data_IF_928120144410
#
_entry.id   IF_928120144410
#
_cell.length_a   1.000
_cell.length_b   1.000
_cell.length_c   1.000
_cell.angle_alpha   90.00
_cell.angle_beta   90.00
_cell.angle_gamma   90.00
#
_symmetry.space_group_name_H-M   'P 1'
#
loop_
_entity.id
_entity.type
_entity.pdbx_description
1 polymer ?
#
# COMPACT_ATOMS: atom_id res chain seq x y z
N UNK A 1 -2.01 -5.65 -23.51
CA UNK A 1 -3.14 -6.35 -22.57
C UNK A 1 -3.29 -5.11 -21.39
N UNK A 2 -4.56 -5.48 -20.77
CA UNK A 2 -5.00 -4.41 -19.40
C UNK A 2 -4.72 -4.81 -18.09
N UNK A 3 -3.83 -4.50 -17.43
CA UNK A 3 -3.83 -5.19 -16.13
C UNK A 3 -4.36 -4.16 -14.80
N UNK A 4 -4.90 -4.32 -13.93
CA UNK A 4 -5.08 -3.59 -12.40
C UNK A 4 -3.67 -4.50 -11.94
N UNK A 5 -3.02 -3.56 -10.98
CA UNK A 5 -2.24 -3.51 -9.92
C UNK A 5 -2.48 -2.69 -8.75
N UNK A 6 -2.82 -3.04 -7.73
CA UNK A 6 -3.04 -2.56 -6.60
C UNK A 6 -1.99 -2.70 -5.56
N UNK A 7 -1.23 -1.86 -5.32
CA UNK A 7 -0.25 -1.75 -4.26
C UNK A 7 -0.46 -0.72 -2.80
N UNK A 8 -0.05 -1.76 -2.36
CA UNK A 8 -0.38 -1.21 -0.72
C UNK A 8 0.85 -1.11 -0.28
N UNK A 9 0.90 0.52 0.13
CA UNK A 9 2.02 1.20 1.09
C UNK A 9 1.51 1.31 2.54
N UNK A 10 2.82 1.27 3.12
CA UNK A 10 2.41 0.82 4.66
C UNK A 10 4.27 1.27 5.20
N UNK A 11 4.01 1.40 6.92
CA UNK A 11 5.32 1.89 7.46
C UNK A 11 6.31 1.16 7.63
N UNK A 12 7.18 1.18 7.77
CA UNK A 12 8.28 -0.06 8.33
C UNK A 12 8.17 0.33 10.04
N UNK A 13 8.24 -0.62 10.40
CA UNK A 13 8.02 -1.18 11.78
C UNK A 13 9.50 -0.36 12.44
N UNK A 14 8.82 0.13 13.45
CA UNK A 14 9.56 1.36 14.55
C UNK A 14 9.56 2.92 13.68
N UNK A 15 8.92 3.38 12.79
CA UNK A 15 8.57 4.71 12.38
C UNK A 15 7.26 5.18 13.32
N UNK A 16 6.84 6.32 13.56
CA UNK A 16 5.71 6.68 13.69
C UNK A 16 4.82 7.11 12.95
N UNK A 17 3.73 6.29 13.43
CA UNK A 17 2.16 6.77 12.75
C UNK A 17 1.26 7.23 13.47
N UNK A 18 1.90 8.79 13.88
CA UNK A 18 0.84 9.66 14.79
C UNK A 18 -1.00 9.55 14.16
N UNK A 19 -1.24 9.15 12.90
CA UNK A 19 -2.63 9.65 12.55
C UNK A 19 -3.11 7.81 13.41
N UNK A 20 -2.46 6.82 12.77
CA UNK A 20 -3.26 5.58 13.54
C UNK A 20 -2.68 4.99 15.19
N UNK A 21 -1.82 6.16 15.53
CA UNK A 21 -2.09 6.50 17.54
C UNK A 21 -3.17 7.25 17.43
N UNK A 22 -3.59 7.65 17.08
CA UNK A 22 -4.59 9.21 17.03
C UNK A 22 -5.96 8.08 16.69
N UNK A 23 -5.79 7.57 15.86
CA UNK A 23 -7.36 6.51 15.44
C UNK A 23 -7.16 5.53 16.37
N UNK A 24 -6.26 4.97 16.79
CA UNK A 24 -6.47 3.69 17.84
C UNK A 24 -7.26 4.30 19.29
N UNK A 25 -6.77 5.78 19.49
CA UNK A 25 -7.21 6.58 20.72
C UNK A 25 -8.48 6.23 20.56
N UNK A 26 -9.00 6.96 19.53
CA UNK A 26 -9.93 7.57 18.85
C UNK A 26 -11.60 6.31 19.05
N UNK A 27 -10.97 4.98 18.38
CA UNK A 27 -11.53 3.91 18.63
C UNK A 27 -11.90 3.40 19.99
N UNK A 28 -11.27 3.29 21.16
CA UNK A 28 -11.26 2.91 22.22
C UNK A 28 -11.95 3.98 23.14
N UNK A 29 -12.06 5.27 22.77
CA UNK A 29 -12.63 6.11 23.49
C UNK A 29 -14.36 5.89 23.45
N UNK A 30 -14.72 5.26 21.88
CA UNK A 30 -15.99 4.66 21.16
C UNK A 30 -16.15 3.89 21.85
N UNK A 31 -15.55 2.76 22.53
CA UNK A 31 -16.34 1.63 23.21
C UNK A 31 -14.98 0.61 22.52
N UNK A 32 -14.46 0.47 21.46
CA UNK A 32 -14.19 -0.49 20.32
C UNK A 32 -12.83 -0.51 21.02
N UNK A 33 -12.27 -2.54 21.33
CA UNK A 33 -10.95 -3.03 22.16
C UNK A 33 -10.29 -3.18 21.01
N UNK A 34 -9.27 -2.17 20.73
CA UNK A 34 -8.36 -2.34 19.74
C UNK A 34 -7.06 -2.29 19.85
N UNK A 35 -5.89 -3.06 19.92
CA UNK A 35 -4.71 -3.09 20.22
C UNK A 35 -3.64 -1.91 19.52
N UNK A 36 -3.86 -2.04 18.15
CA UNK A 36 -3.13 -0.63 17.32
C UNK A 36 -4.08 -0.66 15.86
N UNK A 37 -4.00 0.51 15.06
CA UNK A 37 -4.32 0.92 14.28
C UNK A 37 -3.06 0.89 13.03
N UNK A 38 -2.88 1.13 12.22
CA UNK A 38 -1.78 1.15 11.03
C UNK A 38 -2.38 2.19 10.06
N UNK A 39 -2.01 3.35 9.68
CA UNK A 39 -2.98 3.63 8.20
C UNK A 39 -1.63 3.50 7.21
N UNK A 40 -1.84 3.09 6.22
CA UNK A 40 -1.32 3.14 4.81
C UNK A 40 -2.36 3.74 3.57
N UNK A 41 -1.20 3.52 2.34
CA UNK A 41 -1.91 3.88 0.66
C UNK A 41 -2.27 2.53 0.32
N UNK A 42 -3.25 2.90 -0.81
CA UNK A 42 -3.60 1.69 -1.02
C UNK A 42 -3.97 2.65 -2.66
N UNK A 43 -2.92 1.99 -3.94
CA UNK A 43 -2.83 2.28 -5.29
C UNK A 43 -3.65 1.73 -6.21
N UNK A 44 -4.66 1.75 -7.17
CA UNK A 44 -4.72 1.03 -7.86
C UNK A 44 -4.45 1.45 -8.84
N UNK A 45 -3.34 0.60 -9.63
CA UNK A 45 -2.97 1.64 -10.75
C UNK A 45 -3.60 0.54 -12.07
N UNK A 46 -4.21 0.97 -13.13
CA UNK A 46 -4.48 0.75 -14.58
C UNK A 46 -3.43 0.63 -15.63
N UNK A 47 -2.53 -0.25 -16.02
CA UNK A 47 -1.43 -0.17 -17.00
C UNK A 47 -1.77 -1.29 -18.13
N UNK A 48 -0.59 -1.06 -19.42
CA UNK A 48 -0.99 -1.70 -20.71
C UNK A 48 0.34 -2.64 -20.12
N UNK A 49 0.50 -3.74 -20.63
CA UNK A 49 1.85 -4.75 -20.45
C UNK A 49 1.34 -5.55 -21.45
N UNK A 50 2.48 -6.45 -22.18
CA UNK A 50 2.12 -7.98 -22.63
C UNK A 50 2.23 -8.71 -21.82
N UNK A 51 2.58 -8.92 -20.59
CA UNK A 51 2.62 -9.94 -19.38
C UNK A 51 2.00 -9.71 -18.49
N UNK A 52 1.94 -10.73 -17.46
CA UNK A 52 1.66 -10.15 -16.02
C UNK A 52 2.96 -9.81 -15.43
N UNK A 53 4.14 -10.55 -16.11
CA UNK A 53 5.40 -10.46 -15.28
C UNK A 53 6.12 -8.80 -15.55
N UNK A 54 5.75 -8.47 -16.85
CA UNK A 54 6.20 -7.32 -16.89
C UNK A 54 4.97 -6.23 -16.57
N UNK A 55 3.81 -6.41 -16.25
CA UNK A 55 2.68 -5.51 -15.50
C UNK A 55 3.44 -5.13 -13.87
N UNK A 56 4.22 -6.25 -13.55
CA UNK A 56 4.48 -6.93 -12.05
C UNK A 56 5.82 -5.88 -12.03
N UNK A 57 6.68 -5.84 -12.86
CA UNK A 57 7.74 -5.56 -13.08
C UNK A 57 7.79 -3.51 -13.21
N UNK A 58 6.77 -3.20 -13.93
CA UNK A 58 6.26 -1.68 -14.18
C UNK A 58 5.88 -1.44 -13.16
N UNK A 59 4.91 -2.11 -12.02
CA UNK A 59 4.11 -1.92 -10.86
C UNK A 59 5.87 -1.35 -9.84
N UNK A 60 6.50 -2.19 -9.87
CA UNK A 60 7.84 -2.53 -8.94
C UNK A 60 8.39 -1.07 -9.08
N UNK A 61 8.20 -1.54 -10.35
CA UNK A 61 9.57 0.54 -10.74
C UNK A 61 8.96 1.63 -10.44
N UNK A 62 6.92 1.83 -10.56
CA UNK A 62 6.40 2.69 -9.58
C UNK A 62 6.82 2.77 -8.23
N UNK A 63 6.71 2.17 -7.85
CA UNK A 63 6.99 2.17 -6.15
C UNK A 63 8.22 2.65 -5.58
N UNK A 64 9.36 1.84 -6.59
CA UNK A 64 10.70 2.39 -5.90
C UNK A 64 10.80 3.90 -6.68
N UNK A 65 10.74 4.07 -7.56
CA UNK A 65 10.49 5.49 -8.20
C UNK A 65 9.45 6.68 -7.47
N UNK A 66 8.50 6.93 -6.66
CA UNK A 66 7.58 7.22 -6.53
C UNK A 66 6.29 7.17 -5.42
N UNK A 67 5.54 5.86 -5.87
CA UNK A 67 4.85 5.51 -4.90
C UNK A 67 5.22 5.18 -2.95
N UNK A 68 6.27 4.45 -2.98
CA UNK A 68 7.10 4.15 -1.80
C UNK A 68 8.15 4.85 -1.38
N UNK A 69 8.45 5.47 0.14
CA UNK A 69 9.90 5.77 -0.03
C UNK A 69 10.43 4.50 0.88
N UNK A 70 11.74 4.17 0.29
CA UNK A 70 12.81 3.49 0.24
C UNK A 70 12.99 3.58 1.98
N UNK A 71 13.11 4.35 3.07
CA UNK A 71 13.48 3.99 3.66
C UNK A 71 12.48 4.12 4.86
N UNK A 72 11.41 4.48 4.74
CA UNK A 72 10.31 4.23 5.68
C UNK A 72 9.06 3.24 5.40
N UNK A 73 8.86 3.30 4.04
CA UNK A 73 7.76 2.50 3.59
C UNK A 73 8.30 1.24 3.00
N UNK A 74 7.01 0.35 3.26
CA UNK A 74 6.69 -1.08 2.48
C UNK A 74 6.06 -1.21 1.36
N UNK A 75 6.16 -2.19 0.58
CA UNK A 75 4.93 -2.20 0.01
C UNK A 75 4.65 -3.75 -0.30
N UNK A 76 3.32 -4.44 -1.08
CA UNK A 76 3.01 -5.40 -1.42
C UNK A 76 2.32 -4.71 -2.98
N UNK A 77 2.43 -5.53 -3.79
CA UNK A 77 2.05 -5.48 -5.14
C UNK A 77 1.02 -6.82 -5.75
N UNK A 78 0.11 -6.31 -6.43
CA UNK A 78 -1.26 -7.73 -6.57
C UNK A 78 -1.35 -6.93 -8.11
N UNK A 79 -1.34 -7.97 -9.04
CA UNK A 79 -1.01 -7.82 -10.66
C UNK A 79 -2.56 -8.74 -10.90
N UNK A 80 -3.81 -8.04 -11.58
CA UNK A 80 -4.99 -8.84 -11.86
C UNK A 80 -5.19 -8.53 -13.67
N UNK A 81 -5.05 -9.33 -14.19
CA UNK A 81 -5.37 -9.43 -15.72
C UNK A 81 -7.17 -8.46 -16.13
N UNK A 82 -7.30 -7.42 -16.39
CA UNK A 82 -8.88 -6.76 -17.05
C UNK A 82 -9.02 -7.65 -18.17
N UNK A 83 -10.24 -8.29 -18.25
CA UNK A 83 -10.75 -9.27 -18.92
C UNK A 83 -11.80 -8.20 -19.99
#
# INVERSE_FOLDING_TARGET
MKYCAKIEVSLKPGHSDPEGETTARLLKELGYAVSAVNVGKVYTVILEAQTQKEAAAKAEEMCRKLLANPTKDNYTIIIEEQK
#
